data_IF_973994577260
#
_entry.id   IF_973994577260
#
_cell.length_a   1.000
_cell.length_b   1.000
_cell.length_c   1.000
_cell.angle_alpha   90.00
_cell.angle_beta   90.00
_cell.angle_gamma   90.00
#
_symmetry.space_group_name_H-M   'P 1'
#
loop_
_entity.id
_entity.type
_entity.pdbx_description
1 polymer ?
#
# COMPACT_ATOMS: atom_id res chain seq x y z
N UNK A 1 -12.65 -8.27 13.22
CA UNK A 1 -12.33 -8.23 12.03
C UNK A 1 -10.90 -7.33 12.02
N UNK A 2 -10.02 -7.96 11.65
CA UNK A 2 -8.54 -7.13 11.02
C UNK A 2 -8.31 -6.18 10.11
N UNK A 3 -8.49 -4.89 10.85
CA UNK A 3 -8.22 -3.87 10.28
C UNK A 3 -6.95 -3.37 10.04
N UNK A 4 -6.24 -2.96 8.95
CA UNK A 4 -5.25 -2.14 8.54
C UNK A 4 -5.52 -0.97 8.95
N UNK A 5 -5.07 0.00 9.93
CA UNK A 5 -5.31 1.22 10.28
C UNK A 5 -3.70 1.85 9.68
N UNK A 6 -3.81 3.21 9.48
CA UNK A 6 -2.47 4.07 9.17
C UNK A 6 -1.58 4.23 10.10
N UNK A 7 -0.73 3.92 10.92
CA UNK A 7 -0.30 4.39 11.60
C UNK A 7 0.58 5.93 11.65
N UNK A 8 1.01 6.14 10.15
CA UNK A 8 1.73 7.45 10.25
C UNK A 8 1.01 8.42 9.67
N UNK A 9 -0.58 8.65 10.16
CA UNK A 9 -1.87 9.44 9.90
C UNK A 9 -1.08 11.08 10.02
N UNK A 10 -1.28 11.74 9.24
CA UNK A 10 -1.07 13.33 9.59
C UNK A 10 -2.40 13.92 9.53
N UNK A 11 -2.33 15.72 10.04
CA UNK A 11 -3.20 16.50 9.13
C UNK A 11 -2.90 16.61 8.02
N UNK A 12 -3.67 16.38 7.43
CA UNK A 12 -3.91 16.93 5.25
C UNK A 12 -4.95 16.48 4.88
N UNK A 13 -4.54 17.02 3.49
CA UNK A 13 -5.53 16.35 2.35
C UNK A 13 -5.38 14.83 1.95
N UNK A 14 -5.69 14.11 2.14
CA UNK A 14 -5.93 12.64 1.92
C UNK A 14 -6.41 11.91 0.79
N UNK A 15 -5.32 11.52 -0.52
CA UNK A 15 -6.23 10.91 -1.49
C UNK A 15 -6.60 9.37 -1.53
N UNK A 16 -6.09 8.89 -0.47
CA UNK A 16 -6.64 7.35 -0.88
C UNK A 16 -7.02 7.12 1.15
N UNK A 17 -7.78 5.76 1.06
CA UNK A 17 -8.57 5.63 2.45
C UNK A 17 -7.26 4.93 3.11
N UNK A 18 -7.65 6.09 4.32
CA UNK A 18 -6.88 5.48 5.52
C UNK A 18 -6.48 4.45 6.33
N UNK A 19 -7.60 3.02 5.95
CA UNK A 19 -8.04 1.85 6.59
C UNK A 19 -8.40 1.01 5.56
N UNK A 20 -8.16 -0.50 5.49
CA UNK A 20 -8.53 -1.39 4.70
C UNK A 20 -8.62 -2.48 5.54
N UNK A 21 -9.66 -3.42 5.09
CA UNK A 21 -10.06 -5.00 5.92
C UNK A 21 -9.50 -5.79 4.95
N UNK A 22 -8.46 -5.82 3.91
CA UNK A 22 -8.06 -6.71 2.95
C UNK A 22 -6.58 -6.45 2.89
N UNK A 23 -5.84 -7.65 2.43
CA UNK A 23 -4.35 -7.50 1.84
C UNK A 23 -4.53 -7.67 0.32
N UNK A 24 -3.48 -7.27 -0.11
CA UNK A 24 -3.17 -7.75 -1.25
C UNK A 24 -1.81 -8.11 -1.84
N UNK A 25 -2.31 -9.08 -2.68
CA UNK A 25 -0.65 -9.61 -2.64
C UNK A 25 -0.33 -10.00 -4.33
N UNK A 26 0.31 -9.54 -4.79
CA UNK A 26 1.38 -9.05 -6.33
C UNK A 26 2.11 -10.30 -6.49
N UNK A 27 1.87 -11.06 -7.43
CA UNK A 27 2.67 -12.12 -7.89
C UNK A 27 3.29 -11.33 -9.38
N UNK A 28 4.69 -11.73 -9.44
CA UNK A 28 5.50 -11.58 -10.61
C UNK A 28 5.90 -12.60 -11.31
N UNK A 29 6.52 -12.44 -12.81
CA UNK A 29 7.01 -13.36 -13.52
C UNK A 29 8.62 -13.70 -12.68
N UNK A 30 9.40 -13.26 -11.80
CA UNK A 30 10.28 -13.31 -11.35
C UNK A 30 10.44 -14.29 -9.83
N UNK A 31 9.34 -15.06 -9.40
CA UNK A 31 8.56 -15.43 -8.24
C UNK A 31 8.56 -14.34 -7.05
N UNK A 32 8.89 -13.15 -7.23
CA UNK A 32 8.79 -12.32 -6.46
C UNK A 32 7.44 -12.30 -6.12
N UNK A 33 6.75 -12.44 -4.86
CA UNK A 33 5.72 -12.06 -4.30
C UNK A 33 5.15 -11.12 -2.95
N UNK A 34 4.63 -9.78 -3.47
CA UNK A 34 4.81 -8.61 -2.26
C UNK A 34 3.43 -8.54 -1.85
N UNK A 35 2.87 -8.57 -0.55
CA UNK A 35 2.08 -8.67 0.16
C UNK A 35 1.59 -7.15 1.16
N UNK A 36 0.68 -6.54 0.66
CA UNK A 36 0.36 -5.16 1.28
C UNK A 36 -1.08 -5.45 1.22
N UNK A 37 -1.35 -4.06 2.75
CA UNK A 37 -2.63 -3.52 2.98
C UNK A 37 -3.39 -2.95 1.09
N UNK A 38 -4.85 -3.41 1.06
CA UNK A 38 -5.20 -2.48 -0.10
C UNK A 38 -5.11 -1.12 0.40
N UNK A 39 -4.69 -0.50 1.17
CA UNK A 39 -4.01 1.40 0.87
C UNK A 39 -2.80 1.29 1.05
N UNK A 40 -1.97 0.42 -0.08
CA UNK A 40 -0.68 0.78 -0.35
C UNK A 40 -0.32 1.73 -0.87
N UNK A 41 -1.52 2.67 -1.55
CA UNK A 41 -1.48 3.57 -2.45
C UNK A 41 -1.55 5.28 -1.58
N UNK A 42 -2.05 4.86 -0.05
CA UNK A 42 -1.80 5.90 0.76
C UNK A 42 -0.39 5.97 1.19
N UNK A 43 0.09 4.90 1.61
CA UNK A 43 1.53 5.04 1.95
C UNK A 43 2.15 5.57 0.66
N UNK A 44 2.41 5.32 -0.26
CA UNK A 44 3.23 5.76 -1.60
C UNK A 44 2.41 7.79 -1.55
N UNK A 45 1.42 7.60 -1.95
CA UNK A 45 1.15 9.11 -2.47
C UNK A 45 1.05 10.19 -1.30
N UNK A 46 0.35 9.43 -0.09
CA UNK A 46 -0.26 10.75 1.09
C UNK A 46 1.17 10.67 1.94
N UNK A 47 1.93 9.30 1.96
CA UNK A 47 2.65 9.64 3.06
C UNK A 47 3.79 9.53 2.49
N UNK A 48 4.11 9.96 1.47
CA UNK A 48 5.61 9.40 0.01
C UNK A 48 6.67 8.79 1.18
N UNK A 49 5.95 7.36 0.84
CA UNK A 49 6.25 6.23 1.11
C UNK A 49 7.55 6.10 0.09
N UNK A 50 9.03 5.69 0.30
CA UNK A 50 9.91 5.28 -0.20
C UNK A 50 9.72 3.59 -0.32
N UNK A 51 9.60 3.21 -1.21
CA UNK A 51 9.13 1.39 -1.36
C UNK A 51 10.21 0.71 -1.56
N UNK A 52 10.56 -0.47 -1.51
CA UNK A 52 12.08 -1.28 -1.21
C UNK A 52 12.43 -1.16 -3.03
N UNK A 53 13.87 -0.49 -3.21
CA UNK A 53 13.81 -0.40 -4.41
C UNK A 53 13.87 -2.08 -5.48
N UNK A 54 13.31 -3.03 -4.86
CA UNK A 54 13.05 -4.68 -5.65
C UNK A 54 11.29 -4.35 -5.40
N UNK A 55 10.85 -3.74 -4.76
CA UNK A 55 9.39 -3.47 -5.12
C UNK A 55 9.26 -2.84 -6.42
N UNK A 56 9.78 -1.41 -6.48
CA UNK A 56 9.81 -0.63 -7.31
C UNK A 56 10.39 -1.45 -8.89
N UNK A 57 11.12 -1.78 -9.05
CA UNK A 57 11.79 -2.86 -10.10
C UNK A 57 10.51 -3.60 -10.63
N UNK A 58 10.17 -4.57 -9.34
CA UNK A 58 9.22 -5.81 -9.94
C UNK A 58 7.66 -4.85 -10.61
N UNK A 59 7.50 -3.57 -9.74
CA UNK A 59 6.25 -2.86 -10.26
C UNK A 59 6.68 -2.72 -11.62
N UNK A 60 7.95 -2.01 -11.98
CA UNK A 60 8.10 -1.20 -12.63
C UNK A 60 8.58 -1.65 -14.19
N UNK A 61 9.25 -3.10 -14.01
CA UNK A 61 10.06 -3.70 -15.01
C UNK A 61 9.87 -5.61 -14.80
N UNK A 62 8.91 -5.89 -13.87
CA UNK A 62 8.35 -7.08 -14.33
C UNK A 62 6.58 -7.14 -14.10
N UNK A 63 6.58 -8.15 -15.14
CA UNK A 63 5.26 -8.82 -15.63
C UNK A 63 4.61 -9.19 -14.31
N UNK A 64 3.46 -8.44 -14.36
CA UNK A 64 2.78 -9.27 -12.56
C UNK A 64 1.80 -10.59 -13.35
N UNK A 65 2.01 -11.92 -12.64
CA UNK A 65 1.18 -13.00 -13.65
C UNK A 65 0.16 -13.19 -12.78
N UNK A 66 0.39 -12.74 -11.28
CA UNK A 66 -0.69 -13.34 -10.20
C UNK A 66 -0.95 -12.04 -9.61
N UNK A 67 -2.66 -11.86 -9.31
CA UNK A 67 -3.03 -10.87 -8.18
C UNK A 67 -4.38 -11.44 -7.86
N UNK A 68 -3.95 -11.31 -6.18
CA UNK A 68 -5.25 -11.71 -5.15
C UNK A 68 -5.78 -10.63 -4.29
N UNK A 69 -6.86 -10.57 -3.54
CA UNK A 69 -7.13 -9.69 -2.79
C UNK A 69 -7.53 -10.98 -1.98
N UNK A 70 -7.62 -10.73 -0.29
CA UNK A 70 -7.46 -11.88 0.26
C UNK A 70 -8.11 -10.72 1.72
N UNK A 71 -9.21 -10.52 2.81
CA UNK A 71 -9.25 -10.49 4.13
C UNK A 71 -8.50 -11.04 4.83
N UNK A 72 -8.40 -9.99 6.10
CA UNK A 72 -6.80 -10.38 6.61
C UNK A 72 -6.69 -10.72 7.98
N UNK A 73 -8.19 -11.74 8.03
CA UNK A 73 -8.00 -12.77 8.61
C UNK A 73 -8.24 -14.54 8.40
N UNK A 74 -7.48 -14.56 7.19
CA UNK A 74 -8.36 -15.62 6.72
C UNK A 74 -7.02 -16.70 5.73
N UNK A 75 -5.91 -17.06 6.55
CA UNK A 75 -4.99 -18.25 6.28
C UNK A 75 -3.95 -18.48 5.06
N UNK A 76 -3.32 -18.68 4.59
CA UNK A 76 -1.72 -19.73 4.89
C UNK A 76 -0.99 -18.91 4.79
N UNK A 77 0.42 -18.90 5.10
CA UNK A 77 1.75 -18.61 4.53
C UNK A 77 1.45 -18.25 3.80
N UNK A 78 1.91 -17.09 2.28
CA UNK A 78 2.14 -17.36 0.83
C UNK A 78 3.78 -17.50 0.71
N UNK A 79 3.16 -18.10 -0.29
CA UNK A 79 4.74 -18.71 -1.20
C UNK A 79 4.66 -18.29 -2.77
N UNK A 80 5.85 -17.62 -2.81
CA UNK A 80 7.11 -17.61 -2.10
C UNK A 80 6.79 -16.73 -0.51
N UNK A 81 8.01 -16.29 0.12
CA UNK A 81 7.90 -15.43 1.14
C UNK A 81 7.35 -14.51 0.53
N UNK A 82 6.46 -13.93 1.38
CA UNK A 82 6.31 -11.84 1.26
C UNK A 82 7.04 -11.35 2.08
N UNK A 83 7.59 -10.69 1.11
CA UNK A 83 8.66 -9.38 1.22
C UNK A 83 7.29 -8.61 1.87
N UNK A 84 7.48 -8.62 3.19
CA UNK A 84 6.75 -7.76 4.00
C UNK A 84 6.15 -5.82 3.31
N UNK A 85 5.30 -5.17 2.99
CA UNK A 85 5.70 -3.98 2.26
C UNK A 85 5.76 -3.00 3.78
N UNK A 86 6.29 -3.55 4.72
CA UNK A 86 7.20 -2.93 5.90
C UNK A 86 7.91 -4.06 6.70
N UNK A 87 8.81 -4.75 6.15
CA UNK A 87 9.52 -5.43 6.47
C UNK A 87 10.94 -4.89 6.76
N UNK A 88 10.67 -3.51 6.70
CA UNK A 88 12.20 -2.86 7.17
C UNK A 88 11.83 -1.38 7.73
N UNK A 89 12.63 -0.32 8.06
CA UNK A 89 12.57 1.04 8.54
C UNK A 89 11.23 1.66 7.60
N UNK A 90 10.19 2.33 7.90
CA UNK A 90 9.60 3.35 7.21
C UNK A 90 10.66 4.59 7.13
N UNK A 91 10.88 4.55 5.26
CA UNK A 91 11.68 5.94 4.88
C UNK A 91 10.46 6.73 3.65
N UNK A 92 10.38 7.79 3.90
CA UNK A 92 10.50 9.19 2.93
C UNK A 92 10.85 9.26 1.86
N UNK A 93 10.74 9.28 0.76
CA UNK A 93 11.12 9.76 -0.41
C UNK A 93 10.47 9.87 -1.75
N UNK A 94 11.11 10.26 -2.83
CA UNK A 94 10.27 10.11 -4.12
C UNK A 94 10.32 8.78 -4.68
N UNK A 95 8.90 8.12 -5.04
CA UNK A 95 8.81 6.51 -5.62
C UNK A 95 9.06 7.31 -7.11
N UNK A 96 9.74 6.86 -8.07
CA UNK A 96 10.03 7.09 -9.34
C UNK A 96 8.62 7.68 -10.39
N UNK A 97 8.85 8.09 -11.46
CA UNK A 97 8.04 8.53 -11.96
C UNK A 97 7.46 7.51 -12.79
N UNK A 98 6.24 7.10 -13.11
CA UNK A 98 4.81 6.80 -13.75
C UNK A 98 4.58 5.43 -12.43
N UNK A 99 5.38 5.01 -11.70
CA UNK A 99 5.64 3.84 -10.27
C UNK A 99 3.65 3.97 -9.57
N UNK A 100 3.69 5.33 -9.02
CA UNK A 100 2.23 5.51 -8.71
C UNK A 100 1.47 5.09 -9.74
N UNK A 101 1.36 5.46 -10.97
CA UNK A 101 0.40 4.83 -12.24
C UNK A 101 0.55 3.59 -12.26
N UNK A 102 1.11 2.93 -12.58
CA UNK A 102 1.53 1.34 -12.46
C UNK A 102 0.58 0.52 -11.04
N UNK A 103 0.93 1.25 -9.87
CA UNK A 103 0.81 0.41 -9.05
C UNK A 103 -0.63 0.27 -9.11
N UNK A 104 -1.45 1.63 -8.78
CA UNK A 104 -2.83 1.52 -9.56
C UNK A 104 -3.23 0.86 -10.17
N UNK A 105 -2.99 0.99 -11.36
CA UNK A 105 -3.30 0.00 -12.53
C UNK A 105 -3.31 -1.54 -11.77
N UNK A 106 -2.39 -1.96 -11.23
CA UNK A 106 -2.30 -2.88 -10.98
C UNK A 106 -3.44 -3.20 -9.78
N UNK A 107 -3.62 -2.51 -8.37
CA UNK A 107 -4.58 -2.27 -7.59
C UNK A 107 -5.65 -2.30 -8.58
N UNK A 108 -6.22 -1.49 -9.29
CA UNK A 108 -7.44 -1.64 -9.73
C UNK A 108 -7.78 -3.12 -10.90
N UNK A 109 -6.78 -4.02 -11.14
CA UNK A 109 -6.98 -5.26 -11.64
C UNK A 109 -7.13 -5.97 -10.63
N UNK A 110 -6.91 -6.09 -9.24
CA UNK A 110 -6.73 -6.86 -8.39
C UNK A 110 -8.35 -7.04 -7.90
N UNK A 111 -9.33 -5.81 -8.17
CA UNK A 111 -10.38 -5.44 -7.64
C UNK A 111 -10.49 -4.85 -5.88
N UNK A 112 -9.13 -4.41 -5.69
CA UNK A 112 -8.50 -3.54 -4.72
C UNK A 112 -10.17 -2.19 -4.34
N UNK A 113 -10.74 -2.21 -3.87
CA UNK A 113 -11.65 -1.38 -2.67
C UNK A 113 -10.56 -0.24 -2.53
N UNK A 114 -9.82 0.59 -3.34
CA UNK A 114 -9.06 1.36 -2.57
C UNK A 114 -9.92 3.15 -2.87
N UNK A 115 -11.01 2.79 -2.29
CA UNK A 115 -11.92 4.28 -2.53
C UNK A 115 -11.06 5.14 -1.87
N UNK A 116 -10.91 6.32 -3.34
CA UNK A 116 -10.27 7.41 -3.32
C UNK A 116 -11.16 8.56 -2.54
N UNK A 117 -11.06 7.85 -1.24
CA UNK A 117 -11.70 8.58 -0.12
C UNK A 117 -11.02 10.02 0.10
N UNK A 118 -11.77 11.05 -0.38
CA UNK A 118 -11.22 12.85 -0.36
C UNK A 118 -11.91 12.66 0.88
N UNK A 119 -10.47 12.51 1.63
CA UNK A 119 -10.67 13.34 3.65
C UNK A 119 -10.57 14.44 3.48
N UNK A 120 -11.97 15.03 3.77
CA UNK A 120 -11.51 16.39 3.90
C UNK A 120 -10.62 16.35 5.50
N UNK A 121 -9.94 17.28 4.97
CA UNK A 121 -8.64 17.98 6.24
C UNK A 121 -9.78 17.66 7.58
N UNK A 122 -9.27 16.66 8.68
CA UNK A 122 -9.40 16.93 9.88
C UNK A 122 -8.72 18.38 9.92
N UNK A 123 -9.77 19.25 10.65
CA UNK A 123 -9.05 20.48 11.36
C UNK A 123 -7.94 19.90 12.63
N UNK A 124 -6.77 21.17 12.41
CA UNK A 124 -5.86 20.58 13.18
C UNK A 124 -6.47 20.67 14.69
N UNK A 125 -6.02 19.28 15.16
CA UNK A 125 -6.52 19.53 16.43
C UNK A 125 -5.01 19.89 17.40
N UNK A 126 -5.60 21.54 17.56
CA UNK A 126 -4.77 21.77 18.65
C UNK A 126 -4.83 21.38 19.87
N UNK A 127 -3.61 20.30 20.16
CA UNK A 127 -2.97 19.76 21.31
C UNK A 127 -2.17 20.74 21.90
N UNK A 128 -2.64 21.70 22.50
CA UNK A 128 -2.37 22.44 23.71
C UNK A 128 -1.48 21.63 24.95
N UNK A 129 -0.27 21.24 24.94
CA UNK A 129 0.30 21.12 25.33
C UNK A 129 0.66 21.80 27.46
N UNK A 130 0.12 20.86 28.21
CA UNK A 130 -0.54 21.80 29.30
C UNK A 130 1.12 21.35 30.15
#
# INVERSE_FOLDING_TARGET
MGWHDCEYLHTGTLKYGTKSSGDVTLVFANDHAWVMPDMILHYVADHSWAPPVAFVHDVMAVECTGSERRQTRGRPEIRPVPVGYLSGSFQTGSAPAGFLEKLEALMKKVGSDYTLTLVKPKAPQDKVWR
#
